data_IF_853087152760
#
_entry.id   IF_853087152760
#
_cell.length_a   1.000
_cell.length_b   1.000
_cell.length_c   1.000
_cell.angle_alpha   90.00
_cell.angle_beta   90.00
_cell.angle_gamma   90.00
#
_symmetry.space_group_name_H-M   'P 1'
#
loop_
_entity.id
_entity.type
_entity.pdbx_description
1 polymer ?
#
# COMPACT_ATOMS: atom_id res chain seq x y z
N UNK A 1 30.58 -16.08 -8.79
CA UNK A 1 30.03 -15.00 -8.46
C UNK A 1 28.78 -16.00 -9.51
N UNK A 2 27.99 -15.81 -8.91
CA UNK A 2 26.48 -16.50 -9.65
C UNK A 2 25.91 -15.91 -10.86
N UNK A 3 25.20 -16.17 -11.65
CA UNK A 3 24.88 -15.11 -12.80
C UNK A 3 23.41 -15.80 -12.40
N UNK A 4 22.57 -14.44 -12.87
CA UNK A 4 21.40 -14.75 -12.80
C UNK A 4 20.62 -14.38 -13.50
N UNK A 5 19.06 -15.01 -14.07
CA UNK A 5 18.22 -15.26 -15.01
C UNK A 5 17.05 -13.95 -14.70
N UNK A 6 17.09 -12.57 -15.64
CA UNK A 6 15.82 -11.41 -15.49
C UNK A 6 15.21 -12.08 -16.35
N UNK A 7 13.67 -11.75 -16.23
CA UNK A 7 12.43 -12.00 -17.29
C UNK A 7 11.72 -10.89 -17.84
N UNK A 8 11.20 -10.54 -18.50
CA UNK A 8 10.43 -9.57 -19.46
C UNK A 8 9.04 -10.30 -18.94
N UNK A 9 7.86 -9.51 -17.86
CA UNK A 9 6.90 -10.48 -17.59
C UNK A 9 6.01 -9.80 -18.72
N UNK A 10 6.14 -8.91 -19.88
CA UNK A 10 5.55 -8.87 -20.80
C UNK A 10 5.54 -9.39 -22.00
N UNK A 11 6.58 -9.49 -22.72
CA UNK A 11 7.51 -9.80 -24.19
C UNK A 11 8.06 -11.32 -24.19
N UNK A 12 8.14 -11.86 -22.83
CA UNK A 12 9.21 -12.57 -22.28
C UNK A 12 10.46 -12.68 -22.68
N UNK A 13 11.26 -11.71 -23.01
CA UNK A 13 12.71 -11.22 -23.29
C UNK A 13 13.44 -11.76 -22.27
N UNK A 14 14.41 -12.84 -22.33
CA UNK A 14 15.43 -12.91 -20.98
C UNK A 14 16.54 -12.21 -21.25
N UNK A 15 16.80 -11.51 -20.00
CA UNK A 15 18.36 -11.84 -19.74
C UNK A 15 19.42 -12.68 -18.86
N UNK A 16 20.24 -12.42 -19.07
CA UNK A 16 21.59 -13.15 -17.96
C UNK A 16 22.64 -12.38 -17.14
N UNK A 17 22.89 -12.47 -16.29
CA UNK A 17 23.85 -11.35 -16.13
C UNK A 17 24.04 -11.76 -14.07
N UNK A 18 25.10 -10.79 -13.84
CA UNK A 18 25.52 -10.95 -12.07
C UNK A 18 24.09 -9.83 -11.44
N UNK A 19 24.08 -8.95 -12.49
CA UNK A 19 22.67 -7.87 -11.79
C UNK A 19 21.72 -6.83 -12.89
N UNK A 20 20.44 -7.08 -12.54
CA UNK A 20 19.58 -6.35 -13.54
C UNK A 20 20.26 -5.75 -15.11
N UNK A 21 20.27 -5.91 -15.74
CA UNK A 21 20.67 -5.21 -16.95
C UNK A 21 20.15 -3.24 -17.06
N UNK A 22 20.62 -2.83 -17.40
CA UNK A 22 20.32 -1.27 -17.86
C UNK A 22 19.53 -1.11 -18.55
N UNK A 23 18.45 -0.49 -18.39
CA UNK A 23 17.10 -0.28 -19.09
C UNK A 23 16.17 -0.99 -18.83
N UNK A 24 16.10 -2.01 -17.75
CA UNK A 24 15.31 -2.70 -17.37
C UNK A 24 14.27 -2.05 -16.27
N UNK A 25 13.13 -2.24 -16.12
CA UNK A 25 12.46 -1.64 -15.02
C UNK A 25 11.51 -2.28 -14.15
N UNK A 26 11.43 -2.15 -13.15
CA UNK A 26 10.88 -2.62 -11.77
C UNK A 26 9.61 -2.15 -11.34
N UNK A 27 7.94 -3.26 -11.74
CA UNK A 27 6.96 -2.76 -11.44
C UNK A 27 6.55 -2.58 -10.29
N UNK A 28 6.81 -1.91 -8.81
CA UNK A 28 5.88 -2.65 -8.20
C UNK A 28 4.63 -1.37 -7.51
N UNK A 29 3.46 -2.21 -6.33
CA UNK A 29 2.72 -1.77 -5.63
C UNK A 29 3.11 -1.03 -4.15
N UNK A 30 2.68 -0.35 -3.69
CA UNK A 30 2.87 0.46 -2.30
C UNK A 30 1.35 -0.59 -1.91
N UNK A 31 2.04 -0.93 -0.75
CA UNK A 31 0.92 -1.30 0.66
C UNK A 31 0.88 -0.29 0.94
N UNK A 32 -0.22 -0.44 2.44
CA UNK A 32 -0.47 0.14 3.40
C UNK A 32 0.77 -0.34 4.62
N UNK A 33 1.15 0.48 5.02
CA UNK A 33 2.28 0.37 6.14
C UNK A 33 3.49 0.05 5.54
N UNK A 34 4.13 0.63 4.42
CA UNK A 34 5.30 1.17 3.91
C UNK A 34 6.00 -0.66 3.34
N UNK A 35 5.12 -1.06 3.03
CA UNK A 35 5.46 -2.47 2.57
C UNK A 35 5.33 -2.14 0.90
N UNK A 36 6.17 -2.44 0.08
CA UNK A 36 5.94 -2.42 -1.46
C UNK A 36 5.81 -4.06 -2.09
N UNK A 37 4.76 -4.69 -2.68
CA UNK A 37 4.98 -6.03 -2.86
C UNK A 37 5.55 -5.61 -5.06
N UNK A 38 6.84 -6.51 -5.12
CA UNK A 38 7.13 -6.46 -6.70
C UNK A 38 6.39 -7.07 -7.41
N UNK A 39 5.98 -6.30 -8.76
CA UNK A 39 5.22 -6.86 -9.42
C UNK A 39 5.34 -7.51 -10.69
N UNK A 40 6.52 -7.25 -10.89
CA UNK A 40 7.40 -7.80 -12.11
C UNK A 40 8.57 -6.95 -12.53
N UNK A 41 9.36 -7.57 -13.41
CA UNK A 41 10.46 -6.79 -14.97
C UNK A 41 10.01 -6.86 -15.72
N UNK A 42 11.01 -6.18 -16.41
CA UNK A 42 10.32 -5.18 -17.93
C UNK A 42 11.48 -4.71 -19.13
N UNK A 43 11.62 -5.25 -19.82
CA UNK A 43 13.15 -5.09 -20.65
C UNK A 43 12.56 -3.33 -21.31
N UNK A 44 12.01 -3.08 -21.29
CA UNK A 44 12.02 -1.51 -21.92
C UNK A 44 10.53 -0.69 -21.21
N UNK A 45 10.51 0.52 -21.29
CA UNK A 45 9.37 1.48 -20.93
C UNK A 45 7.96 0.79 -21.41
N UNK A 46 8.15 0.62 -22.91
CA UNK A 46 7.00 -0.23 -23.28
C UNK A 46 6.20 -1.27 -22.83
N UNK A 47 6.83 -1.65 -22.64
CA UNK A 47 6.56 -3.35 -21.56
C UNK A 47 5.66 -3.06 -20.44
N UNK A 48 6.55 -2.00 -19.31
CA UNK A 48 5.99 -1.61 -18.20
C UNK A 48 4.69 -0.56 -18.35
N UNK A 49 4.75 -0.16 -19.58
CA UNK A 49 3.52 0.71 -19.26
C UNK A 49 2.13 -0.12 -19.71
N UNK A 50 2.35 -1.19 -21.23
CA UNK A 50 1.09 -1.95 -20.95
C UNK A 50 1.49 -2.87 -19.54
N UNK A 51 1.66 -3.46 -19.39
CA UNK A 51 1.58 -4.14 -18.16
C UNK A 51 0.74 -3.20 -17.03
N UNK A 52 0.38 -1.66 -16.90
CA UNK A 52 0.02 -1.07 -16.14
C UNK A 52 -1.04 -0.93 -16.64
N UNK A 53 -1.10 -0.65 -18.45
CA UNK A 53 -2.91 -0.74 -18.64
C UNK A 53 -3.62 -2.18 -18.19
N UNK A 54 -3.00 -3.04 -18.54
CA UNK A 54 -3.78 -4.78 -17.93
C UNK A 54 -3.70 -3.80 -16.16
N UNK A 55 -2.96 -3.83 -15.46
CA UNK A 55 -3.16 -3.54 -14.13
C UNK A 55 -4.36 -2.95 -13.98
N UNK A 56 -4.87 -1.74 -14.62
CA UNK A 56 -5.93 -0.51 -14.51
C UNK A 56 -6.82 -1.01 -15.13
N UNK A 57 -7.10 -2.11 -15.89
CA UNK A 57 -8.16 -3.08 -16.43
C UNK A 57 -8.51 -4.14 -15.07
N UNK A 58 -6.95 -4.86 -15.03
CA UNK A 58 -7.82 -5.70 -14.06
C UNK A 58 -8.33 -4.93 -12.21
N UNK A 59 -8.25 -3.76 -12.17
CA UNK A 59 -8.20 -2.78 -10.97
C UNK A 59 -9.87 -2.79 -11.37
N UNK A 60 -9.89 -2.31 -12.67
CA UNK A 60 -11.84 -1.61 -12.92
C UNK A 60 -12.40 -3.07 -12.98
N UNK A 61 -12.08 -4.53 -13.48
CA UNK A 61 -12.87 -5.24 -13.44
C UNK A 61 -13.19 -6.24 -11.98
N UNK A 62 -11.90 -5.89 -11.16
CA UNK A 62 -12.48 -6.29 -9.79
C UNK A 62 -13.10 -5.23 -8.95
N UNK A 63 -13.34 -4.27 -9.24
CA UNK A 63 -14.34 -2.88 -8.90
C UNK A 63 -15.36 -3.52 -8.82
N UNK A 64 -16.02 -3.95 -10.31
CA UNK A 64 -16.90 -3.88 -10.36
C UNK A 64 -17.94 -5.41 -10.15
N UNK A 65 -16.63 -6.22 -9.79
CA UNK A 65 -17.24 -7.87 -9.22
C UNK A 65 -17.68 -7.65 -7.72
N UNK A 66 -16.80 -6.98 -7.11
CA UNK A 66 -16.52 -7.09 -6.03
C UNK A 66 -17.36 -5.42 -5.11
N UNK A 67 -18.44 -5.05 -6.29
CA UNK A 67 -18.80 -3.66 -5.80
C UNK A 67 -18.23 -2.90 -5.54
N UNK A 68 -16.45 -2.35 -5.61
CA UNK A 68 -16.39 -1.48 -4.90
C UNK A 68 -16.50 0.09 -5.53
N UNK A 69 -16.21 0.87 -4.92
CA UNK A 69 -16.25 2.22 -4.80
C UNK A 69 -15.39 2.72 -5.95
N UNK A 70 -16.20 3.68 -7.45
CA UNK A 70 -15.42 4.15 -8.19
C UNK A 70 -14.13 5.11 -7.68
N UNK A 71 -13.27 5.24 -8.88
CA UNK A 71 -12.41 6.55 -8.24
C UNK A 71 -13.28 7.98 -8.34
N UNK A 72 -14.49 8.29 -9.13
CA UNK A 72 -15.40 9.16 -9.12
C UNK A 72 -16.39 9.52 -7.55
N UNK A 73 -17.23 8.00 -7.33
CA UNK A 73 -17.18 7.59 -6.25
C UNK A 73 -17.05 7.82 -4.57
N UNK A 74 -15.07 7.84 -4.66
CA UNK A 74 -14.49 8.10 -3.49
C UNK A 74 -14.15 9.52 -3.78
N UNK A 75 -13.98 10.17 -5.06
CA UNK A 75 -13.81 11.51 -4.91
C UNK A 75 -15.11 12.87 -4.12
N UNK A 76 -16.43 12.08 -4.74
CA UNK A 76 -17.32 12.97 -4.18
C UNK A 76 -17.97 12.33 -2.72
N UNK A 77 -17.06 10.86 -2.10
CA UNK A 77 -17.61 10.40 -0.58
C UNK A 77 -16.73 11.71 0.30
N UNK A 78 -15.22 12.05 -0.26
CA UNK A 78 -14.04 12.66 0.09
C UNK A 78 -14.46 14.13 0.39
N UNK A 79 -15.19 14.98 -0.97
CA UNK A 79 -15.78 16.12 -1.07
C UNK A 79 -16.91 16.73 0.23
N UNK A 80 -17.48 15.31 0.53
CA UNK A 80 -18.76 15.38 1.13
C UNK A 80 -18.23 15.08 3.01
N UNK A 81 -17.32 14.15 2.81
CA UNK A 81 -16.85 14.23 4.30
C UNK A 81 -15.82 15.51 4.66
N UNK A 82 -15.22 16.19 3.72
CA UNK A 82 -14.54 17.31 4.52
C UNK A 82 -15.56 18.38 4.21
N UNK A 83 -16.64 18.62 3.45
CA UNK A 83 -17.95 19.65 3.98
C UNK A 83 -18.40 19.21 5.79
N UNK A 84 -18.61 18.00 6.13
CA UNK A 84 -19.09 17.29 7.27
C UNK A 84 -17.86 17.89 8.34
N UNK A 85 -16.47 17.82 8.12
CA UNK A 85 -15.66 18.10 8.73
C UNK A 85 -15.62 19.39 9.03
N UNK A 86 -15.13 19.94 8.75
CA UNK A 86 -15.76 21.33 8.41
C UNK A 86 -16.68 22.51 9.08
N UNK A 87 -17.81 21.73 9.23
CA UNK A 87 -19.04 22.01 9.91
C UNK A 87 -19.13 21.24 11.23
N UNK A 88 -17.70 20.46 11.64
CA UNK A 88 -17.51 20.47 13.06
C UNK A 88 -18.06 18.78 13.37
N UNK A 89 -18.21 18.41 12.01
CA UNK A 89 -18.46 16.71 12.29
C UNK A 89 -17.18 15.98 12.94
N UNK A 90 -16.87 14.76 13.50
CA UNK A 90 -16.01 14.12 14.09
C UNK A 90 -15.89 13.40 12.70
N UNK A 91 -14.49 12.38 12.35
CA UNK A 91 -14.46 11.58 11.04
C UNK A 91 -15.36 9.93 11.54
N UNK A 92 -15.21 9.66 12.31
CA UNK A 92 -16.59 8.58 13.39
C UNK A 92 -18.01 9.00 12.35
N UNK A 93 -18.07 9.53 12.76
CA UNK A 93 -19.64 10.70 12.20
C UNK A 93 -19.66 10.87 10.89
N UNK A 94 -18.88 11.46 10.28
CA UNK A 94 -19.03 11.29 8.86
C UNK A 94 -18.75 10.06 8.14
N UNK A 95 -17.80 9.61 8.65
CA UNK A 95 -17.97 7.80 7.70
C UNK A 95 -19.10 6.77 7.84
N UNK A 96 -19.90 6.84 9.80
CA UNK A 96 -21.61 6.40 9.36
C UNK A 96 -22.70 7.35 8.75
N UNK A 97 -22.48 8.60 8.40
CA UNK A 97 -23.67 8.79 7.66
C UNK A 97 -23.14 8.93 5.84
N UNK A 98 -21.73 8.41 6.05
CA UNK A 98 -21.35 7.89 4.08
C UNK A 98 -21.29 6.44 3.47
N UNK A 99 -21.78 5.49 4.94
CA UNK A 99 -21.94 4.38 5.09
C UNK A 99 -20.43 4.10 4.40
N UNK A 100 -19.29 4.47 4.96
CA UNK A 100 -17.59 3.91 4.60
C UNK A 100 -16.87 3.40 6.14
N UNK A 101 -16.13 2.64 5.81
CA UNK A 101 -15.52 2.53 7.42
C UNK A 101 -14.59 3.52 7.18
N UNK A 102 -14.24 4.01 8.35
CA UNK A 102 -13.75 5.27 9.05
C UNK A 102 -11.78 4.85 8.33
N UNK A 103 -11.44 3.48 8.53
CA UNK A 103 -10.15 3.39 8.08
C UNK A 103 -10.25 3.84 6.53
N UNK A 104 -10.80 3.57 6.07
CA UNK A 104 -10.93 3.70 4.47
C UNK A 104 -11.23 5.26 4.09
N UNK A 105 -11.80 5.96 5.18
CA UNK A 105 -12.05 7.70 4.81
C UNK A 105 -11.18 8.09 5.27
N UNK A 106 -9.98 7.82 6.28
CA UNK A 106 -9.27 8.06 6.52
C UNK A 106 -8.02 8.20 5.59
N UNK A 107 -7.70 7.17 5.38
CA UNK A 107 -7.06 7.21 3.85
C UNK A 107 -6.86 7.82 2.97
N UNK A 108 -8.22 7.89 2.56
CA UNK A 108 -8.89 8.63 1.27
C UNK A 108 -8.28 10.16 1.60
N UNK A 109 -8.84 10.47 3.23
CA UNK A 109 -8.74 11.92 3.33
C UNK A 109 -7.34 12.28 3.22
N UNK A 110 -6.24 11.48 3.84
CA UNK A 110 -5.56 11.73 3.95
C UNK A 110 -4.33 12.00 2.56
N UNK A 111 -4.73 10.87 1.33
CA UNK A 111 -4.39 10.89 0.25
C UNK A 111 -5.07 12.31 -0.59
N UNK A 112 -5.70 13.08 -0.02
CA UNK A 112 -6.28 14.47 -0.37
C UNK A 112 -5.87 15.25 0.07
N UNK A 113 -4.64 15.39 1.49
CA UNK A 113 -4.11 16.08 2.17
C UNK A 113 -5.22 16.98 2.74
N UNK A 114 -6.65 16.38 3.53
CA UNK A 114 -7.65 17.08 3.87
C UNK A 114 -7.17 16.68 5.49
N UNK A 115 -7.15 17.65 6.36
CA UNK A 115 -6.49 17.49 7.89
C UNK A 115 -8.40 17.04 8.50
N UNK A 116 -8.19 15.64 9.33
CA UNK A 116 -8.75 15.04 9.46
C UNK A 116 -8.82 15.46 11.14
N UNK A 117 -8.10 16.48 11.90
CA UNK A 117 -8.45 16.89 12.80
C UNK A 117 -8.87 17.82 12.79
N UNK A 118 -10.59 18.32 13.55
CA UNK A 118 -10.81 19.49 13.44
C UNK A 118 -10.11 20.35 13.67
N UNK A 119 -9.86 21.75 13.35
CA UNK A 119 -9.02 22.85 13.66
C UNK A 119 -9.73 23.25 15.29
N UNK A 120 -9.13 23.21 16.21
CA UNK A 120 -9.33 23.44 17.38
C UNK A 120 -9.63 24.92 17.26
N UNK A 121 -10.35 25.91 18.11
CA UNK A 121 -10.67 27.29 18.05
C UNK A 121 -9.19 27.55 18.47
N UNK A 122 -8.70 28.67 17.26
CA UNK A 122 -7.03 29.22 17.79
C UNK A 122 -6.68 29.46 19.27
N UNK A 123 -5.94 28.82 19.74
CA UNK A 123 -5.41 28.91 21.09
C UNK A 123 -5.25 30.72 21.66
N UNK A 124 -6.33 31.21 21.53
CA UNK A 124 -6.17 32.28 22.19
C UNK A 124 -5.00 32.80 23.41
N UNK A 125 -3.96 33.52 22.23
CA UNK A 125 -2.24 33.72 23.43
C UNK A 125 -2.80 34.34 24.02
N UNK A 126 -3.27 33.83 25.59
CA UNK A 126 -3.25 34.58 26.85
C UNK A 126 -2.24 35.15 27.16
N UNK A 127 -1.99 36.70 27.68
CA UNK A 127 -0.65 37.66 27.38
C UNK A 127 -0.31 36.64 28.64
N UNK A 128 1.13 35.98 28.39
CA UNK A 128 1.53 35.93 29.62
C UNK A 128 2.61 37.44 30.41
N UNK A 129 1.72 37.56 31.87
CA UNK A 129 2.64 38.27 32.66
C UNK A 129 4.04 37.90 32.84
N UNK A 130 5.55 38.86 31.95
CA UNK A 130 6.69 38.93 32.80
C UNK A 130 6.88 38.82 33.99
N UNK A 131 7.49 37.91 34.30
CA UNK A 131 8.86 38.37 34.86
C UNK A 131 9.91 37.29 36.10
N UNK A 132 11.53 36.86 35.51
CA UNK A 132 11.57 36.23 36.23
C UNK A 132 12.51 37.06 37.50
N UNK A 133 13.41 36.54 37.92
CA UNK A 133 14.02 35.19 38.56
C UNK A 133 14.62 35.34 39.72
N UNK A 134 15.17 34.05 40.14
CA UNK A 134 15.94 33.41 41.30
C UNK A 134 15.73 32.63 42.21
N UNK A 135 16.65 31.78 41.53
CA UNK A 135 17.35 31.02 42.61
C UNK A 135 17.84 29.02 42.58
N UNK A 136 18.99 28.86 42.11
CA UNK A 136 19.65 27.44 42.31
C UNK A 136 19.72 27.48 43.59
N UNK A 137 20.13 25.75 44.17
CA UNK A 137 21.10 25.15 43.35
C UNK A 137 20.38 23.47 43.54
N UNK A 138 21.31 22.52 43.19
CA UNK A 138 22.06 21.19 43.68
C UNK A 138 21.30 20.05 43.82
N UNK A 139 21.35 19.14 43.03
CA UNK A 139 22.24 17.92 43.59
C UNK A 139 21.85 16.81 42.20
N UNK A 140 22.78 16.37 42.19
CA UNK A 140 23.13 14.70 41.19
C UNK A 140 23.40 13.64 42.66
N UNK A 141 22.83 12.44 42.95
CA UNK A 141 23.72 12.05 42.17
C UNK A 141 23.03 10.14 41.62
N UNK A 142 23.51 9.31 40.85
CA UNK A 142 24.07 7.94 40.75
C UNK A 142 23.00 6.88 40.52
N UNK A 143 23.23 5.73 39.26
CA UNK A 143 22.80 4.74 39.61
C UNK A 143 22.68 3.90 38.36
N UNK A 144 23.79 3.30 37.75
CA UNK A 144 23.53 1.63 36.80
C UNK A 144 23.13 0.97 37.85
N UNK A 145 23.29 -0.38 37.88
CA UNK A 145 23.04 -1.20 36.61
C UNK A 145 22.04 -2.76 36.34
N UNK A 146 21.92 -3.36 35.03
CA UNK A 146 21.68 -4.65 35.24
C UNK A 146 20.55 -5.12 35.55
N UNK A 147 19.86 -6.60 34.87
CA UNK A 147 20.26 -7.23 33.82
C UNK A 147 19.11 -8.20 33.29
N UNK A 148 19.79 -8.93 32.66
CA UNK A 148 18.83 -10.62 32.16
C UNK A 148 17.98 -10.83 31.98
N UNK A 149 17.12 -11.97 31.11
CA UNK A 149 17.86 -13.28 30.69
C UNK A 149 17.22 -13.42 29.41
N UNK A 150 17.11 -13.86 27.99
CA UNK A 150 17.87 -15.19 27.85
C UNK A 150 16.61 -16.24 26.93
N UNK A 151 16.50 -16.41 25.93
CA UNK A 151 16.44 -17.81 25.24
C UNK A 151 14.70 -18.40 25.03
N UNK A 152 14.53 -19.06 24.27
CA UNK A 152 13.87 -20.34 23.95
C UNK A 152 13.73 -20.45 22.67
N UNK A 153 14.17 -21.50 21.83
CA UNK A 153 14.20 -22.51 21.00
C UNK A 153 12.10 -22.72 20.26
N UNK A 154 12.57 -23.72 18.90
CA UNK A 154 11.29 -24.35 18.03
C UNK A 154 10.97 -23.97 16.73
N UNK A 155 11.47 -25.02 16.05
CA UNK A 155 11.18 -26.02 15.90
C UNK A 155 10.05 -26.32 14.67
N UNK A 156 9.96 -26.74 13.29
CA UNK A 156 9.00 -26.65 12.92
C UNK A 156 9.19 -27.04 11.22
N UNK A 157 9.08 -28.70 11.09
CA UNK A 157 9.38 -29.49 9.30
C UNK A 157 8.09 -29.43 8.86
N UNK A 158 7.98 -29.16 8.09
CA UNK A 158 7.57 -30.00 6.34
C UNK A 158 6.07 -30.02 6.59
N UNK A 159 5.10 -30.56 5.67
CA UNK A 159 5.32 -30.88 4.67
C UNK A 159 5.25 -30.56 3.06
N UNK A 160 5.61 -30.31 2.14
CA UNK A 160 5.84 -31.57 0.82
C UNK A 160 4.55 -31.45 -0.28
N UNK A 161 5.24 -31.03 -1.18
CA UNK A 161 4.05 -30.85 -2.21
C UNK A 161 3.55 -32.12 -3.04
N UNK A 162 2.74 -32.01 -3.28
CA UNK A 162 2.05 -33.47 -4.23
C UNK A 162 1.88 -32.92 -5.79
N UNK A 163 3.18 -33.83 -6.45
CA UNK A 163 3.05 -33.66 -7.89
C UNK A 163 2.10 -34.43 -8.28
N UNK A 164 1.42 -33.68 -9.76
CA UNK A 164 0.88 -34.67 -10.44
C UNK A 164 1.05 -34.27 -11.83
N UNK A 165 1.24 -35.05 -13.26
CA UNK A 165 1.74 -34.27 -14.60
C UNK A 165 0.87 -34.74 -15.49
N UNK A 166 0.69 -33.95 -16.27
CA UNK A 166 0.00 -33.70 -17.70
C UNK A 166 -0.21 -34.87 -18.47
N UNK A 167 -1.55 -34.79 -19.29
CA UNK A 167 -1.68 -35.35 -20.83
C UNK A 167 -1.98 -34.44 -21.07
N UNK A 168 -1.43 -34.66 -22.63
CA UNK A 168 -1.82 -33.93 -23.70
C UNK A 168 -3.46 -34.34 -24.09
N UNK A 169 -3.56 -33.80 -24.78
CA UNK A 169 -4.54 -33.69 -26.06
C UNK A 169 -5.19 -32.43 -26.52
N UNK A 170 -5.19 -32.51 -28.15
CA UNK A 170 -5.46 -31.73 -28.86
C UNK A 170 -7.16 -32.32 -29.47
N UNK A 171 -8.19 -31.12 -29.18
CA UNK A 171 -9.26 -31.76 -30.56
C UNK A 171 -9.62 -30.84 -31.61
N UNK A 172 -9.61 -31.05 -32.76
CA UNK A 172 -9.45 -30.72 -34.60
C UNK A 172 -10.17 -30.16 -34.61
N UNK A 173 -10.06 -28.97 -35.32
CA UNK A 173 -10.96 -28.09 -36.12
C UNK A 173 -11.89 -28.90 -36.87
N UNK A 174 -13.00 -28.57 -37.07
CA UNK A 174 -14.31 -28.66 -38.39
C UNK A 174 -14.73 -27.61 -38.56
N UNK A 175 -15.06 -27.46 -39.73
CA UNK A 175 -15.60 -25.89 -40.04
C UNK A 175 -16.98 -26.77 -41.11
N UNK A 176 -17.92 -26.39 -41.34
CA UNK A 176 -18.68 -26.35 -42.00
C UNK A 176 -19.89 -25.00 -41.71
N UNK A 177 -19.97 -23.73 -42.68
CA UNK A 177 -20.50 -22.75 -42.38
C UNK A 177 -22.01 -23.40 -43.88
N UNK A 178 -23.30 -23.30 -43.84
CA UNK A 178 -24.31 -23.79 -44.87
C UNK A 178 -24.14 -22.49 -46.10
N UNK A 179 -25.00 -23.32 -46.64
CA UNK A 179 -25.70 -22.79 -47.83
C UNK A 179 -26.72 -22.94 -47.99
#
# INVERSE_FOLDING_TARGET
MEERSFYCRECKAVAVGLSVPAGWYLLRRALDGGRDLRLGLYCCVGCLLAAGDTLLEGEEDASRRWDLPTERDRARVVERAETMIRAGRTLPQAAESLKVHPTALRSWLQAAHIPTTIPGPPAVETPKPVSNPVSNPVRTPVSKPAAKSTSTSGGGRSPAVSDQPVSDQPVAVDAAAER
#
